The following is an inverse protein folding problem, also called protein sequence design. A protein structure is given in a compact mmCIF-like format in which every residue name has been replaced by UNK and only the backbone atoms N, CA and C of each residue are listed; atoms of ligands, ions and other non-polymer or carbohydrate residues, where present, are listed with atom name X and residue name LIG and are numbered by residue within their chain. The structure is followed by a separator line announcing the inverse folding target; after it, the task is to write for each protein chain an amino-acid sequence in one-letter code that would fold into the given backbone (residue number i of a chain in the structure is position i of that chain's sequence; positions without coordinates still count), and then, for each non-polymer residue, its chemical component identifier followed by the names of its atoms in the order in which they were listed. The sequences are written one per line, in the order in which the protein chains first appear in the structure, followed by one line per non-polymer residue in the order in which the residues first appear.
data_IF_935494664277
#
_entry.id   IF_935494664277
#
_cell.length_a   1.000
_cell.length_b   1.000
_cell.length_c   1.000
_cell.angle_alpha   90.00
_cell.angle_beta   90.00
_cell.angle_gamma   90.00
#
_symmetry.space_group_name_H-M   'P 1'
#
loop_
_entity.id
_entity.type
_entity.pdbx_description
1 polymer ?
#
# COMPACT_ATOMS: atom_id res chain seq x y z
N UNK A 1 -10.81 16.31 0.89
CA UNK A 1 -10.04 15.82 1.52
C UNK A 1 -8.59 16.74 2.23
N UNK A 2 -8.65 15.86 3.43
CA UNK A 2 -7.02 16.74 3.96
C UNK A 2 -5.99 17.39 2.85
N UNK A 3 -5.42 16.25 2.47
CA UNK A 3 -4.20 16.25 1.50
C UNK A 3 -4.67 17.43 0.02
N UNK A 4 -5.82 17.68 -0.13
CA UNK A 4 -5.90 18.71 -1.28
C UNK A 4 -6.04 19.70 -0.45
N UNK A 5 -6.52 20.32 0.71
CA UNK A 5 -7.11 21.08 1.81
C UNK A 5 -5.45 22.02 2.14
N UNK A 6 -4.82 20.87 2.15
CA UNK A 6 -2.86 21.15 2.55
C UNK A 6 -2.28 21.10 1.31
N UNK A 7 -2.98 21.50 0.00
CA UNK A 7 -2.47 21.66 -1.48
C UNK A 7 -1.04 20.73 -1.80
N UNK A 8 -1.55 19.80 -1.58
CA UNK A 8 -1.38 18.86 -2.49
C UNK A 8 -2.44 18.22 -3.59
N UNK A 9 -1.72 18.16 -4.93
CA UNK A 9 -1.98 17.26 -5.64
C UNK A 9 -2.17 15.82 -5.74
N UNK A 10 -3.27 15.38 -5.91
CA UNK A 10 -3.85 13.85 -5.70
C UNK A 10 -4.38 13.17 -6.78
N UNK A 11 -3.65 12.21 -6.92
CA UNK A 11 -3.98 11.12 -8.24
C UNK A 11 -4.53 9.67 -7.04
N UNK A 12 -5.67 9.23 -7.68
CA UNK A 12 -6.12 8.17 -7.48
C UNK A 12 -6.05 6.97 -8.43
N UNK A 13 -5.23 5.84 -8.17
CA UNK A 13 -4.88 4.90 -8.43
C UNK A 13 -5.29 3.61 -8.24
N UNK A 14 -6.82 3.18 -8.50
CA UNK A 14 -7.49 1.71 -8.03
C UNK A 14 -8.81 1.34 -9.38
N UNK A 15 -8.99 0.60 -9.20
CA UNK A 15 -10.35 -0.10 -10.46
C UNK A 15 -11.38 0.74 -10.07
N UNK A 16 -11.37 1.04 -9.12
CA UNK A 16 -12.87 2.10 -8.92
C UNK A 16 -12.45 3.53 -8.78
N UNK A 17 -13.15 4.47 -9.23
CA UNK A 17 -12.77 5.82 -9.70
C UNK A 17 -13.34 6.31 -8.18
N UNK A 18 -12.31 7.03 -7.28
CA UNK A 18 -12.64 8.16 -6.26
C UNK A 18 -13.68 9.27 -7.25
N UNK A 19 -14.61 9.66 -6.42
CA UNK A 19 -15.40 10.67 -7.27
C UNK A 19 -15.53 11.94 -6.03
N UNK A 20 -14.56 12.50 -5.99
CA UNK A 20 -14.02 13.83 -5.24
C UNK A 20 -13.31 14.51 -6.06
N UNK A 21 -13.84 16.11 -6.26
CA UNK A 21 -13.10 17.06 -6.91
C UNK A 21 -11.61 17.37 -6.64
N UNK A 22 -10.87 17.47 -7.66
CA UNK A 22 -9.78 17.49 -7.76
C UNK A 22 -8.85 16.68 -7.28
N UNK A 23 -9.43 15.39 -7.48
CA UNK A 23 -8.48 14.35 -7.64
C UNK A 23 -8.44 13.56 -9.57
N UNK A 24 -7.52 13.31 -9.43
CA UNK A 24 -7.34 12.72 -10.98
C UNK A 24 -7.30 11.43 -10.76
N UNK A 25 -8.18 10.32 -11.61
CA UNK A 25 -8.29 8.57 -11.51
C UNK A 25 -7.78 8.43 -12.50
N UNK A 26 -6.69 7.06 -12.00
CA UNK A 26 -6.26 6.00 -13.20
C UNK A 26 -7.00 4.89 -12.51
N UNK A 27 -7.28 3.79 -13.84
CA UNK A 27 -7.53 2.67 -13.54
C UNK A 27 -6.05 1.82 -13.72
N UNK A 28 -5.84 0.88 -12.63
CA UNK A 28 -4.66 0.50 -12.99
C UNK A 28 -4.74 -1.00 -11.62
N UNK A 29 -4.19 -1.73 -12.16
CA UNK A 29 -4.32 -3.08 -11.77
C UNK A 29 -2.80 -3.26 -10.87
N UNK A 30 -2.83 -3.08 -9.37
CA UNK A 30 -0.93 -3.64 -8.91
C UNK A 30 -0.40 -4.25 -9.49
N UNK A 31 -0.61 -5.95 -9.68
CA UNK A 31 -0.28 -6.88 -9.73
C UNK A 31 0.39 -6.70 -11.29
N UNK A 32 -0.16 -5.77 -12.17
CA UNK A 32 1.07 -5.03 -13.12
C UNK A 32 2.43 -4.06 -13.21
N UNK A 33 3.43 -4.70 -12.89
CA UNK A 33 4.37 -3.87 -13.05
C UNK A 33 4.64 -2.75 -13.90
N UNK A 34 4.52 -2.68 -15.22
CA UNK A 34 3.93 -1.95 -16.07
C UNK A 34 3.12 -0.98 -16.45
N UNK A 35 2.15 -0.88 -16.13
CA UNK A 35 1.04 0.13 -15.52
C UNK A 35 0.81 1.04 -14.33
N UNK A 36 1.68 0.27 -12.68
CA UNK A 36 2.65 0.78 -11.81
C UNK A 36 3.90 1.71 -12.51
N UNK A 37 4.54 1.31 -13.10
CA UNK A 37 6.03 2.35 -13.49
C UNK A 37 5.70 3.17 -14.31
N UNK A 38 4.43 2.92 -15.17
CA UNK A 38 3.72 4.19 -16.20
C UNK A 38 3.18 5.35 -15.26
N UNK A 39 2.41 4.88 -14.09
CA UNK A 39 1.37 5.53 -13.34
C UNK A 39 2.54 6.66 -12.48
N UNK A 40 3.48 6.10 -12.13
CA UNK A 40 4.54 6.28 -11.18
C UNK A 40 5.46 7.12 -11.77
N UNK A 41 6.07 7.04 -12.83
CA UNK A 41 6.57 7.71 -13.74
C UNK A 41 6.52 9.37 -13.83
N UNK A 42 5.14 9.27 -13.56
CA UNK A 42 4.59 10.79 -13.63
C UNK A 42 2.92 10.95 -13.81
N UNK A 43 2.08 11.10 -13.97
CA UNK A 43 1.11 11.80 -14.37
C UNK A 43 1.10 13.24 -15.17
N UNK A 44 0.38 13.25 -16.34
CA UNK A 44 0.78 14.78 -16.75
C UNK A 44 -0.96 14.77 -17.95
N UNK A 45 -1.71 15.99 -17.99
CA UNK A 45 -2.47 16.03 -19.08
C UNK A 45 -2.02 16.29 -20.28
N UNK A 46 -2.50 16.46 -21.33
CA UNK A 46 -1.97 16.41 -22.77
C UNK A 46 -1.32 18.45 -22.57
N UNK A 47 -1.74 19.59 -22.08
CA UNK A 47 -1.14 20.71 -21.57
C UNK A 47 0.32 20.60 -21.09
N UNK A 48 0.21 19.96 -20.47
CA UNK A 48 2.13 19.03 -19.39
C UNK A 48 2.41 19.10 -20.41
N UNK A 49 2.19 17.61 -20.86
CA UNK A 49 2.85 17.05 -22.04
C UNK A 49 3.58 18.33 -22.87
N UNK A 50 2.70 18.70 -23.73
CA UNK A 50 3.18 19.56 -24.60
C UNK A 50 4.24 21.01 -23.65
N UNK A 51 4.22 21.11 -22.79
CA UNK A 51 5.06 22.17 -22.11
C UNK A 51 6.75 22.09 -22.20
N UNK A 52 7.08 20.81 -22.14
CA UNK A 52 8.56 20.61 -22.41
C UNK A 52 9.21 20.24 -21.32
N UNK A 53 8.72 20.73 -20.02
CA UNK A 53 9.01 20.86 -18.88
C UNK A 53 9.35 19.90 -18.30
N UNK A 54 9.07 18.49 -18.76
CA UNK A 54 9.01 16.89 -17.94
C UNK A 54 8.13 16.77 -17.05
N UNK A 55 7.84 15.88 -16.86
CA UNK A 55 6.77 15.30 -15.33
C UNK A 55 7.26 15.79 -14.24
N UNK A 56 6.18 16.20 -13.33
CA UNK A 56 6.74 16.23 -12.15
C UNK A 56 6.71 14.60 -11.55
N UNK A 57 7.41 14.49 -10.92
CA UNK A 57 7.39 13.07 -9.54
C UNK A 57 6.88 13.17 -8.43
N UNK A 58 6.24 12.30 -8.19
CA UNK A 58 5.24 11.83 -6.86
C UNK A 58 6.45 12.23 -5.95
N UNK A 59 5.91 13.15 -4.79
CA UNK A 59 6.13 12.83 -3.22
C UNK A 59 6.35 11.81 -2.60
N UNK A 60 5.00 10.89 -2.35
CA UNK A 60 4.48 10.15 -1.94
C UNK A 60 4.32 9.23 -2.48
N UNK A 61 3.95 7.92 -1.99
CA UNK A 61 2.71 6.86 -1.76
C UNK A 61 2.39 6.48 -1.40
N UNK A 62 1.00 6.66 -1.15
CA UNK A 62 0.11 5.82 0.05
C UNK A 62 -0.71 4.74 -0.78
N UNK A 63 -0.22 3.53 0.17
CA UNK A 63 -0.96 2.08 -1.12
C UNK A 63 -1.45 1.80 0.15
N UNK A 64 -2.84 1.68 -0.13
CA UNK A 64 -3.92 1.12 0.33
C UNK A 64 -5.18 -0.03 -0.51
N UNK A 65 -3.93 -0.75 -1.77
CA UNK A 65 -4.83 -1.31 -2.85
C UNK A 65 -4.46 -2.65 -2.26
N UNK A 66 -5.51 -3.57 -1.60
CA UNK A 66 -5.87 -4.83 -1.64
C UNK A 66 -6.95 -5.87 -1.45
N UNK A 67 -6.42 -7.05 -1.64
CA UNK A 67 -8.25 -7.61 -1.05
C UNK A 67 -8.00 -7.62 0.31
N UNK A 68 -8.97 -6.66 1.06
CA UNK A 68 -8.91 -6.51 2.56
C UNK A 68 -9.03 -7.45 3.29
N UNK A 69 -9.36 -8.68 3.03
CA UNK A 69 -9.44 -9.58 4.12
C UNK A 69 -9.48 -11.10 3.69
N UNK A 70 -9.60 -12.40 4.63
CA UNK A 70 -9.98 -13.65 3.78
C UNK A 70 -11.66 -13.59 3.29
N UNK A 71 -11.93 -14.50 2.92
CA UNK A 71 -12.98 -15.08 2.47
C UNK A 71 -13.61 -13.72 1.06
N UNK A 72 -12.62 -12.83 0.86
CA UNK A 72 -13.45 -12.07 -0.33
C UNK A 72 -12.85 -12.43 -1.51
N UNK A 73 -11.52 -13.42 -1.57
CA UNK A 73 -10.94 -14.04 -2.77
C UNK A 73 -10.48 -15.11 -2.65
N UNK A 74 -10.24 -16.61 -3.20
CA UNK A 74 -9.69 -17.35 -2.76
C UNK A 74 -8.17 -16.95 -2.30
N UNK A 75 -7.64 -17.85 -1.30
CA UNK A 75 -6.43 -17.29 -0.20
C UNK A 75 -5.56 -17.35 -1.10
N UNK A 76 -5.15 -18.08 -2.44
CA UNK A 76 -3.75 -17.63 -3.44
C UNK A 76 -4.13 -16.33 -4.07
N UNK A 77 -5.08 -16.43 -4.48
CA UNK A 77 -5.32 -14.84 -5.31
C UNK A 77 -5.16 -13.70 -4.15
N UNK A 78 -6.25 -14.05 -3.00
CA UNK A 78 -5.81 -12.72 -1.88
C UNK A 78 -4.56 -12.83 -1.75
N UNK A 79 -3.49 -14.14 -1.16
CA UNK A 79 -2.00 -13.83 -1.16
C UNK A 79 -1.20 -13.57 -2.39
N UNK A 80 -1.68 -13.42 -3.53
CA UNK A 80 -0.35 -13.57 -4.76
C UNK A 80 -1.09 -11.38 -5.07
N UNK A 81 -2.65 -11.16 -5.00
CA UNK A 81 -2.25 -9.56 -5.08
C UNK A 81 -2.17 -8.64 -4.15
N UNK A 82 -1.77 -9.60 -2.61
CA UNK A 82 -1.66 -8.44 -1.57
C UNK A 82 0.05 -8.34 -1.94
N UNK A 83 0.91 -9.46 -2.23
CA UNK A 83 2.54 -10.02 -1.83
C UNK A 83 2.91 -9.06 -3.63
N UNK A 84 2.52 -9.53 -4.81
CA UNK A 84 3.11 -9.34 -5.90
C UNK A 84 2.75 -7.27 -6.14
N UNK A 85 1.57 -7.13 -5.42
CA UNK A 85 0.89 -5.73 -5.71
C UNK A 85 1.54 -4.75 -5.08
N UNK A 86 1.69 -5.26 -3.73
CA UNK A 86 3.09 -4.41 -3.36
C UNK A 86 4.49 -4.67 -3.28
N UNK A 87 4.25 -5.76 -3.45
CA UNK A 87 6.22 -5.50 -4.05
C UNK A 87 6.26 -4.57 -5.54
N UNK A 88 5.38 -4.57 -6.21
CA UNK A 88 5.53 -3.86 -7.73
C UNK A 88 5.47 -2.28 -6.83
N UNK A 89 4.49 -2.09 -6.10
CA UNK A 89 4.59 -0.58 -5.88
C UNK A 89 5.77 0.13 -5.19
N UNK A 90 5.89 -1.03 -4.48
CA UNK A 90 7.68 -0.32 -3.37
C UNK A 90 8.90 -0.08 -4.48
N UNK A 91 9.03 -1.34 -5.68
CA UNK A 91 9.75 -1.34 -6.43
C UNK A 91 9.68 -0.76 -7.26
N UNK A 92 8.59 -0.08 -8.36
CA UNK A 92 8.32 1.11 -9.13
C UNK A 92 8.61 1.92 -8.36
N UNK A 93 7.94 2.44 -7.25
CA UNK A 93 8.05 3.86 -6.72
C UNK A 93 9.62 4.14 -6.08
N UNK A 94 10.58 2.91 -5.55
CA UNK A 94 11.87 3.30 -5.07
C UNK A 94 12.65 3.35 -6.63
N UNK A 95 13.04 2.50 -7.52
CA UNK A 95 13.28 3.10 -8.68
C UNK A 95 13.40 4.43 -9.26
N UNK A 96 11.94 4.85 -9.55
CA UNK A 96 11.64 5.94 -10.00
C UNK A 96 12.18 6.93 -8.85
N UNK A 97 12.51 6.86 -8.01
CA UNK A 97 13.21 7.84 -6.65
C UNK A 97 12.32 8.36 -6.30
N UNK A 98 11.11 7.77 -5.83
CA UNK A 98 9.96 8.34 -4.69
C UNK A 98 10.48 8.43 -3.52
N UNK A 99 10.83 9.33 -2.69
CA UNK A 99 11.50 9.04 -1.18
C UNK A 99 10.63 8.54 -0.32
N UNK A 100 9.34 8.59 0.01
CA UNK A 100 8.53 8.06 1.13
C UNK A 100 7.23 7.08 0.50
N UNK A 101 6.87 6.37 0.99
CA UNK A 101 6.20 5.11 0.67
C UNK A 101 5.49 5.02 2.14
N UNK A 102 4.15 4.83 2.21
CA UNK A 102 3.38 4.22 3.36
C UNK A 102 2.06 3.06 2.52
N UNK A 103 2.19 2.10 3.54
CA UNK A 103 1.73 1.33 2.86
C UNK A 103 0.67 0.31 4.15
N UNK A 104 -0.74 -0.07 3.82
CA UNK A 104 -1.61 -0.76 5.02
C UNK A 104 -0.93 -1.79 5.06
N UNK A 105 -0.25 -2.29 6.35
CA UNK A 105 -0.49 -3.40 6.98
C UNK A 105 -1.56 -3.48 8.13
N UNK A 106 -1.98 -4.66 8.76
CA UNK A 106 -2.66 -5.24 9.82
C UNK A 106 -2.51 -5.74 10.99
N UNK A 107 -3.58 -4.95 12.09
CA UNK A 107 -3.57 -5.90 13.26
C UNK A 107 -3.60 -7.53 12.94
N UNK A 108 -4.12 -7.97 11.88
CA UNK A 108 -4.10 -9.81 11.55
C UNK A 108 -2.97 -10.17 11.59
N UNK A 109 -1.55 -9.43 11.36
CA UNK A 109 -0.38 -9.99 11.17
C UNK A 109 0.25 -10.48 13.01
N UNK A 110 -0.53 -10.31 13.70
CA UNK A 110 -0.32 -10.34 15.21
C UNK A 110 -1.15 -12.16 15.13
N UNK A 111 -2.45 -12.68 14.48
CA UNK A 111 -2.88 -13.96 14.66
C UNK A 111 -4.11 -14.01 15.76
N UNK A 112 -4.60 -12.72 16.43
CA UNK A 112 -5.24 -12.86 17.07
C UNK A 112 -7.03 -12.96 16.16
N UNK A 113 -6.96 -12.01 15.90
CA UNK A 113 -8.58 -12.00 14.81
C UNK A 113 -9.36 -13.00 14.22
N UNK A 114 -8.65 -14.01 13.42
CA UNK A 114 -9.27 -15.23 12.89
C UNK A 114 -8.91 -16.30 13.86
N UNK A 115 -8.71 -16.25 15.21
CA UNK A 115 -7.88 -17.60 15.77
C UNK A 115 -8.83 -18.24 15.92
N UNK A 116 -9.09 -19.62 16.14
CA UNK A 116 -9.87 -20.55 17.31
C UNK A 116 -9.68 -20.32 18.57
N UNK A 117 -10.47 -20.26 19.31
CA UNK A 117 -10.56 -19.89 20.66
C UNK A 117 -10.44 -18.41 21.23
N UNK A 118 -9.67 -18.27 22.36
CA UNK A 118 -9.54 -17.45 22.64
C UNK A 118 -8.34 -17.06 22.99
N UNK A 119 -7.32 -16.47 22.02
CA UNK A 119 -6.04 -16.45 22.11
C UNK A 119 -5.71 -14.97 23.40
N UNK A 120 -5.30 -15.18 23.99
CA UNK A 120 -4.62 -14.21 24.96
C UNK A 120 -3.48 -13.57 24.93
N UNK A 121 -3.49 -12.68 24.54
CA UNK A 121 -1.65 -11.57 24.38
C UNK A 121 -0.96 -11.90 25.50
N UNK A 122 0.43 -11.87 24.97
CA UNK A 122 1.50 -12.42 26.03
C UNK A 122 1.40 -11.34 27.53
N UNK A 123 0.95 -9.83 26.75
CA UNK A 123 0.85 -8.86 27.00
C UNK A 123 0.17 -7.65 26.92
N UNK A 124 -0.47 -6.90 27.45
CA UNK A 124 -0.92 -5.63 26.54
C UNK A 124 0.20 -4.06 27.04
N UNK A 125 -0.28 -2.98 26.49
CA UNK A 125 -0.45 -3.34 25.35
C UNK A 125 0.49 -3.39 24.04
N UNK A 126 -0.30 -4.35 22.67
CA UNK A 126 0.59 -4.83 21.99
C UNK A 126 1.03 -3.21 20.93
N UNK A 127 1.84 -3.47 21.36
CA UNK A 127 3.07 -2.74 20.80
C UNK A 127 3.95 -3.30 19.29
N UNK A 128 4.52 -2.20 18.52
CA UNK A 128 4.78 -2.89 17.62
C UNK A 128 5.90 -3.86 17.17
N UNK A 129 6.49 -3.80 17.92
CA UNK A 129 7.82 -5.03 18.35
C UNK A 129 6.83 -6.76 18.89
N UNK A 130 5.73 -6.67 18.76
CA UNK A 130 5.16 -8.38 19.46
C UNK A 130 5.23 -8.70 18.12
N UNK A 131 5.17 -10.54 18.51
CA UNK A 131 5.64 -11.12 17.56
C UNK A 131 4.42 -11.47 16.95
N UNK A 132 4.95 -10.94 15.46
CA UNK A 132 3.56 -11.60 14.40
C UNK A 132 3.91 -13.30 14.13
N UNK A 133 2.64 -13.58 14.06
CA UNK A 133 2.05 -15.28 14.15
C UNK A 133 0.82 -15.38 13.33
N UNK A 134 0.70 -14.56 12.09
CA UNK A 134 -0.69 -14.93 11.27
C UNK A 134 -0.71 -16.01 11.24
N UNK A 135 -2.07 -16.29 10.93
CA UNK A 135 -2.51 -17.76 10.76
C UNK A 135 -3.63 -18.17 9.12
N UNK A 136 -3.66 -16.83 8.78
CA UNK A 136 -4.15 -16.96 7.72
C UNK A 136 -3.25 -16.27 6.22
N UNK A 137 -4.18 -16.70 5.28
CA UNK A 137 -3.52 -15.71 3.94
C UNK A 137 -3.37 -14.41 3.63
N UNK A 138 -4.40 -13.67 3.84
CA UNK A 138 -4.29 -12.14 4.24
C UNK A 138 -3.42 -11.97 5.06
N UNK A 139 -3.38 -12.34 6.75
CA UNK A 139 -2.27 -11.66 7.59
C UNK A 139 -0.64 -11.89 6.98
N UNK A 140 -0.58 -13.40 6.64
CA UNK A 140 0.47 -14.06 5.97
C UNK A 140 1.46 -13.00 5.12
N UNK A 141 0.21 -12.22 3.85
CA UNK A 141 0.57 -11.30 3.23
C UNK A 141 0.89 -9.79 3.66
N UNK A 142 0.63 -9.28 4.34
CA UNK A 142 0.91 -8.11 5.28
C UNK A 142 2.35 -8.26 6.08
N UNK A 143 2.41 -9.74 6.84
CA UNK A 143 3.44 -9.91 7.23
C UNK A 143 4.97 -9.76 6.24
N UNK A 144 4.68 -10.32 5.23
CA UNK A 144 5.44 -10.17 3.82
C UNK A 144 5.86 -9.18 3.34
N UNK A 145 4.52 -8.17 3.17
CA UNK A 145 4.71 -6.93 2.96
C UNK A 145 5.67 -5.92 3.52
N UNK A 146 5.69 -6.41 5.55
CA UNK A 146 6.20 -5.63 5.85
C UNK A 146 7.61 -5.81 5.63
N UNK A 147 8.46 -6.90 5.61
CA UNK A 147 9.48 -7.75 4.91
C UNK A 147 10.05 -7.13 3.98
N UNK A 148 8.97 -6.97 2.80
CA UNK A 148 9.14 -6.87 1.61
C UNK A 148 9.85 -5.08 1.82
N UNK A 149 8.99 -4.29 2.58
CA UNK A 149 9.05 -2.96 2.77
C UNK A 149 10.69 -2.36 3.31
N UNK A 150 11.09 -3.59 4.86
CA UNK A 150 12.26 -3.14 5.58
C UNK A 150 13.48 -3.76 4.41
N UNK A 151 13.32 -4.67 3.68
CA UNK A 151 14.75 -4.98 2.67
C UNK A 151 14.64 -4.10 1.19
N UNK A 152 13.56 -3.33 1.01
CA UNK A 152 13.74 -2.28 0.40
C UNK A 152 14.53 -1.23 0.83
N UNK A 153 13.83 -0.68 2.57
CA UNK A 153 14.13 0.22 3.03
C UNK A 153 15.96 0.18 2.94
N UNK A 154 16.64 -0.51 3.69
CA UNK A 154 18.05 -1.23 4.27
C UNK A 154 18.76 -0.75 2.71
N UNK A 155 18.21 -1.53 1.54
CA UNK A 155 18.86 -1.15 0.50
C UNK A 155 19.00 0.15 0.05
N UNK A 156 17.74 0.85 0.30
CA UNK A 156 17.76 2.23 -0.28
C UNK A 156 17.97 3.44 0.50
N UNK A 157 17.74 3.30 1.75
CA UNK A 157 17.27 4.41 2.64
C UNK A 157 16.41 5.38 2.22
N UNK A 158 15.06 4.13 1.60
CA UNK A 158 13.98 5.58 1.36
C UNK A 158 13.27 5.80 2.81
N UNK A 159 11.75 5.99 3.07
CA UNK A 159 11.57 6.45 3.87
C UNK A 159 9.71 5.02 3.94
N UNK A 160 10.10 4.13 3.75
CA UNK A 160 9.00 3.22 4.34
C UNK A 160 8.23 3.17 5.65
N UNK A 161 6.26 3.23 5.72
CA UNK A 161 6.07 3.08 6.60
C UNK A 161 5.09 2.02 6.44
N UNK A 162 4.70 1.12 7.59
CA UNK A 162 3.83 -0.16 7.33
C UNK A 162 2.79 -0.08 8.37
N UNK A 163 1.62 0.50 8.03
CA UNK A 163 0.85 0.91 9.28
C UNK A 163 -0.23 -0.71 9.40
N UNK A 164 0.09 -1.01 10.68
CA UNK A 164 -0.85 -2.26 11.08
C UNK A 164 -2.05 -1.42 11.78
N UNK A 165 -2.70 -1.94 10.82
CA UNK A 165 -4.31 -0.64 10.80
C UNK A 165 -4.89 -1.80 11.88
N UNK A 166 -5.85 -1.13 12.72
CA UNK A 166 -6.93 -2.04 13.42
C UNK A 166 -8.44 -1.81 12.59
N UNK A 167 -9.50 -1.83 13.46
CA UNK A 167 -10.70 -1.82 12.68
C UNK A 167 -10.68 -0.63 12.84
N UNK A 168 -11.23 0.25 11.96
CA UNK A 168 -11.69 1.88 11.87
C UNK A 168 -13.20 1.68 11.95
N UNK A 169 -13.72 2.50 13.34
CA UNK A 169 -15.14 2.95 13.83
C UNK A 169 -15.59 4.87 13.69
N UNK A 170 -16.69 4.72 13.04
CA UNK A 170 -16.93 5.69 12.63
C UNK A 170 -17.59 6.38 13.64
#
# INVERSE_FOLDING_TARGET
SYLLEKGYSVVNADFVPLMMDGVDNLNLDITDSGQLFNALSGYANIPELKSGKGLKSFKAVVHLAAIPRILVKPDNETFRINTLGTYNVIEAATKLGIKKIIFASSETTYGFCFAQGNPIPKWLPIEEDYETSPIDSYGLSKVLNEKTGEAFQKRTGIDIYALRIGNIIE
#
